data_IF_748025864644
#
_entry.id   IF_748025864644
#
_cell.length_a   1.000
_cell.length_b   1.000
_cell.length_c   1.000
_cell.angle_alpha   90.00
_cell.angle_beta   90.00
_cell.angle_gamma   90.00
#
_symmetry.space_group_name_H-M   'P 1'
#
loop_
_entity.id
_entity.type
_entity.pdbx_description
1 polymer ?
#
# COMPACT_ATOMS: atom_id res chain seq x y z
N UNK A 1 -3.51 7.29 12.39
CA UNK A 1 -3.47 5.99 13.25
C UNK A 1 -2.42 6.27 14.34
N UNK A 2 -1.57 7.18 14.81
CA UNK A 2 -1.05 6.76 15.79
C UNK A 2 -1.45 7.37 17.31
N UNK A 3 -2.86 9.26 16.96
CA UNK A 3 -3.00 9.33 17.28
C UNK A 3 -4.27 8.29 18.38
N UNK A 4 -4.68 7.34 17.18
CA UNK A 4 -5.49 6.01 17.85
C UNK A 4 -5.29 5.02 18.15
N UNK A 5 -3.69 5.33 18.81
CA UNK A 5 -2.86 3.67 19.47
C UNK A 5 -2.52 3.18 18.65
N UNK A 6 -2.41 3.34 17.10
CA UNK A 6 -1.56 2.34 16.76
C UNK A 6 -0.35 2.22 16.19
N UNK A 7 0.64 1.51 16.44
CA UNK A 7 2.01 1.65 16.26
C UNK A 7 2.26 1.67 14.54
N UNK A 8 3.22 2.06 13.40
CA UNK A 8 3.32 2.85 12.80
C UNK A 8 4.54 2.59 12.11
N UNK A 9 5.04 2.12 10.73
CA UNK A 9 6.22 2.32 10.41
C UNK A 9 6.38 2.90 9.00
N UNK A 10 6.85 3.79 8.81
CA UNK A 10 7.22 4.32 7.61
C UNK A 10 8.30 4.00 6.64
N UNK A 11 7.99 3.38 5.02
CA UNK A 11 8.90 2.88 4.55
C UNK A 11 8.82 3.82 3.20
N UNK A 12 10.01 4.41 3.00
CA UNK A 12 10.29 5.30 1.82
C UNK A 12 10.82 4.69 0.65
N UNK A 13 10.27 4.35 -0.54
CA UNK A 13 10.89 3.73 -1.42
C UNK A 13 11.83 4.80 -2.48
N UNK A 14 11.53 6.15 -2.65
CA UNK A 14 12.35 6.92 -3.30
C UNK A 14 13.50 6.71 -2.95
N UNK A 15 14.59 6.53 -4.53
CA UNK A 15 15.48 6.62 -4.38
C UNK A 15 17.00 5.58 -3.83
N UNK A 16 15.54 3.90 -3.13
CA UNK A 16 16.07 2.76 -3.34
C UNK A 16 16.45 2.26 -4.44
N UNK A 17 16.91 1.21 -4.79
CA UNK A 17 16.70 0.00 -5.79
C UNK A 17 15.61 -0.78 -5.20
N UNK A 18 14.76 -0.89 -6.07
CA UNK A 18 13.20 -1.41 -6.34
C UNK A 18 13.53 -1.92 -7.71
N UNK A 19 13.23 -3.27 -7.84
CA UNK A 19 13.38 -3.63 -9.23
C UNK A 19 11.98 -4.55 -9.30
N UNK A 20 11.33 -4.54 -10.48
CA UNK A 20 9.95 -5.43 -10.64
C UNK A 20 10.21 -6.57 -10.96
N UNK A 21 9.06 -7.48 -10.90
CA UNK A 21 8.81 -8.95 -11.11
C UNK A 21 9.84 -10.02 -12.38
N UNK A 22 10.58 -10.62 -12.26
CA UNK A 22 10.91 -11.14 -13.11
C UNK A 22 10.50 -12.82 -13.44
N UNK A 23 9.38 -12.87 -13.24
CA UNK A 23 8.68 -13.88 -13.39
C UNK A 23 9.56 -15.44 -13.09
N UNK A 24 10.42 -15.30 -12.22
CA UNK A 24 11.18 -16.14 -11.76
C UNK A 24 11.00 -17.94 -10.77
N UNK A 25 9.62 -17.45 -10.67
CA UNK A 25 8.66 -18.11 -9.68
C UNK A 25 8.90 -19.03 -8.97
N UNK A 26 9.96 -18.65 -8.05
CA UNK A 26 10.35 -19.30 -7.23
C UNK A 26 9.81 -18.80 -5.53
N UNK A 27 8.94 -17.74 -5.78
CA UNK A 27 8.40 -18.08 -4.67
C UNK A 27 6.95 -19.21 -4.12
N UNK A 28 6.75 -19.77 -5.85
CA UNK A 28 5.91 -20.34 -5.61
C UNK A 28 5.94 -21.78 -5.49
N UNK A 29 7.44 -21.91 -5.86
CA UNK A 29 8.14 -23.42 -5.69
C UNK A 29 8.49 -23.14 -4.01
N UNK A 30 8.97 -22.16 -3.57
CA UNK A 30 9.36 -22.37 -2.19
C UNK A 30 8.39 -22.17 -1.27
N UNK A 31 7.77 -21.06 -1.39
CA UNK A 31 6.37 -20.91 -0.50
C UNK A 31 6.89 -20.29 0.94
N UNK A 32 8.26 -19.59 1.09
CA UNK A 32 8.50 -19.14 2.37
C UNK A 32 7.81 -17.62 2.64
N UNK A 33 6.95 -17.07 2.17
CA UNK A 33 6.69 -16.05 1.90
C UNK A 33 7.83 -14.27 1.37
N UNK A 34 8.49 -15.20 0.63
CA UNK A 34 9.70 -14.14 0.26
C UNK A 34 9.98 -14.22 -1.08
N UNK A 35 10.28 -13.03 -1.53
CA UNK A 35 10.79 -13.04 -3.02
C UNK A 35 12.22 -13.03 -3.12
N UNK A 36 12.50 -14.13 -4.20
CA UNK A 36 13.65 -14.29 -4.03
C UNK A 36 14.48 -14.50 -5.81
N UNK A 37 13.62 -13.22 -6.42
CA UNK A 37 13.79 -12.86 -7.89
C UNK A 37 15.14 -12.00 -8.34
N UNK A 38 14.86 -11.21 -6.77
CA UNK A 38 15.86 -10.33 -6.84
C UNK A 38 16.16 -9.96 -4.91
N UNK A 39 17.19 -9.41 -4.76
CA UNK A 39 17.55 -8.72 -3.62
C UNK A 39 17.90 -7.15 -3.54
N UNK A 40 16.63 -6.23 -3.27
CA UNK A 40 16.66 -5.28 -3.00
C UNK A 40 15.55 -4.78 -1.81
N UNK A 41 15.39 -3.55 -1.97
CA UNK A 41 14.75 -2.76 -0.73
C UNK A 41 13.08 -3.59 -0.65
N UNK A 42 12.81 -3.73 -2.16
CA UNK A 42 11.07 -4.66 -1.92
C UNK A 42 11.05 -5.91 -1.08
N UNK A 43 12.17 -6.07 -0.73
CA UNK A 43 12.23 -7.67 -0.30
C UNK A 43 12.36 -7.37 1.63
N UNK A 44 12.57 -6.25 2.30
CA UNK A 44 12.33 -5.97 3.13
C UNK A 44 10.73 -5.49 3.67
N UNK A 45 10.40 -4.41 2.59
CA UNK A 45 8.83 -3.90 2.19
C UNK A 45 7.82 -5.52 2.59
N UNK A 46 8.28 -6.57 1.63
CA UNK A 46 7.58 -7.67 1.64
C UNK A 46 6.87 -8.40 3.34
N UNK A 47 8.55 -8.50 3.80
CA UNK A 47 8.56 -9.15 5.21
C UNK A 47 8.11 -8.70 6.03
N UNK A 48 7.97 -7.01 6.09
CA UNK A 48 6.82 -5.94 6.47
C UNK A 48 5.31 -6.35 6.77
N UNK A 49 5.04 -6.18 5.65
CA UNK A 49 4.02 -6.36 5.17
C UNK A 49 3.24 -7.38 5.24
N UNK A 50 4.30 -8.74 5.45
CA UNK A 50 3.80 -10.06 5.90
C UNK A 50 3.83 -9.98 7.63
N UNK A 51 4.81 -9.23 8.69
CA UNK A 51 4.16 -8.62 9.98
C UNK A 51 3.08 -8.37 10.32
N UNK A 52 2.66 -6.94 9.53
CA UNK A 52 1.87 -5.72 9.30
C UNK A 52 0.52 -6.24 9.91
N UNK A 53 -0.60 -5.89 10.69
CA UNK A 53 -1.52 -6.24 10.56
C UNK A 53 -2.77 -4.84 9.86
N UNK A 54 -2.11 -3.96 9.57
CA UNK A 54 -2.47 -2.95 7.89
C UNK A 54 -1.41 -3.00 7.12
N UNK A 55 -1.70 -2.20 6.31
CA UNK A 55 -1.14 -2.20 4.65
C UNK A 55 -1.55 -0.38 4.24
N UNK A 56 -0.88 0.46 4.13
CA UNK A 56 -1.17 2.10 3.79
C UNK A 56 -0.25 1.84 2.47
N UNK A 57 -0.42 1.95 1.52
CA UNK A 57 0.40 2.32 0.38
C UNK A 57 0.23 3.81 -0.95
N UNK A 58 0.77 4.35 -0.40
CA UNK A 58 1.01 5.81 -1.03
C UNK A 58 2.00 6.07 -2.19
N UNK A 59 1.59 6.84 -3.16
CA UNK A 59 2.29 6.93 -4.93
C UNK A 59 1.76 8.39 -4.88
N UNK A 60 2.69 9.02 -5.77
CA UNK A 60 2.54 10.40 -6.19
C UNK A 60 2.42 9.79 -7.76
N UNK A 61 1.02 10.23 -8.34
CA UNK A 61 0.89 9.84 -9.56
C UNK A 61 1.72 10.21 -10.79
N UNK A 62 2.70 9.60 -11.60
CA UNK A 62 3.29 9.67 -12.41
C UNK A 62 2.52 8.92 -13.97
N UNK A 63 2.26 10.11 -14.90
CA UNK A 63 1.57 9.69 -16.63
C UNK A 63 0.54 8.78 -16.59
N UNK A 64 -0.33 9.08 -15.31
CA UNK A 64 -1.84 8.84 -14.59
C UNK A 64 -1.78 7.26 -14.12
N UNK A 65 -0.90 7.20 -13.61
CA UNK A 65 -0.60 5.56 -12.74
C UNK A 65 0.43 6.03 -11.30
N UNK A 66 0.56 4.95 -10.27
CA UNK A 66 1.79 4.54 -9.72
C UNK A 66 2.57 4.94 -9.96
N UNK A 67 4.02 5.49 -9.55
CA UNK A 67 5.11 5.12 -9.71
C UNK A 67 5.80 3.61 -9.77
N UNK A 68 7.33 3.80 -10.46
CA UNK A 68 7.78 1.90 -11.00
C UNK A 68 8.05 1.61 -9.53
N UNK A 69 8.44 2.23 -8.83
CA UNK A 69 8.64 1.71 -7.04
C UNK A 69 7.75 0.47 -6.85
N UNK A 70 6.21 2.04 -6.48
CA UNK A 70 5.26 1.20 -6.19
C UNK A 70 4.62 -0.21 -7.24
N UNK A 71 4.47 0.05 -8.31
CA UNK A 71 4.11 -1.00 -9.76
C UNK A 71 5.24 -2.05 -8.88
N UNK A 72 6.16 -2.02 -8.92
CA UNK A 72 6.90 -3.08 -8.47
C UNK A 72 7.32 -3.48 -7.07
N UNK A 73 6.97 -3.19 -6.06
CA UNK A 73 6.23 -3.84 -4.83
C UNK A 73 4.89 -4.34 -5.08
N UNK A 74 4.11 -3.90 -5.69
CA UNK A 74 2.74 -4.71 -6.02
C UNK A 74 2.59 -5.51 -7.05
N UNK A 75 3.29 -6.00 -7.64
CA UNK A 75 4.15 -6.79 -8.41
C UNK A 75 4.95 -8.27 -8.00
N UNK A 76 5.57 -7.67 -7.33
CA UNK A 76 6.97 -8.94 -6.11
C UNK A 76 5.47 -8.94 -5.25
N UNK A 77 5.37 -8.53 -4.33
CA UNK A 77 4.07 -8.84 -3.15
C UNK A 77 2.71 -9.50 -3.47
N UNK A 78 2.27 -9.46 -4.85
CA UNK A 78 1.40 -9.81 -5.28
C UNK A 78 1.86 -11.38 -5.63
N UNK A 79 2.67 -11.83 -6.12
CA UNK A 79 3.39 -12.93 -6.77
C UNK A 79 3.34 -13.66 -5.19
N UNK A 80 4.30 -12.87 -4.19
CA UNK A 80 4.79 -14.03 -3.18
C UNK A 80 2.96 -14.06 -2.39
N UNK A 81 2.26 -13.13 -2.36
CA UNK A 81 0.96 -12.86 -1.68
C UNK A 81 -0.33 -14.54 -2.35
N UNK A 82 0.21 -14.66 -3.65
CA UNK A 82 -0.71 -15.45 -4.83
C UNK A 82 -0.37 -16.95 -4.34
N UNK A 83 1.08 -16.94 -3.52
CA UNK A 83 1.68 -18.27 -3.73
C UNK A 83 1.80 -19.45 -1.52
N UNK A 84 1.49 -17.84 -1.06
CA UNK A 84 1.24 -17.92 0.44
C UNK A 84 0.04 -16.86 0.96
N UNK A 85 -1.30 -17.47 0.37
CA UNK A 85 -2.28 -16.95 0.86
C UNK A 85 -2.76 -16.31 2.01
N UNK A 86 -1.92 -16.68 3.13
CA UNK A 86 -2.40 -16.52 5.03
C UNK A 86 -1.41 -15.02 5.34
N UNK A 87 -0.37 -14.72 4.30
CA UNK A 87 -0.16 -13.57 4.71
C UNK A 87 -0.32 -12.03 4.21
N UNK A 88 -1.11 -11.92 3.76
CA UNK A 88 -1.93 -10.42 2.90
C UNK A 88 -3.59 -10.64 3.75
N UNK A 89 -4.02 -12.05 3.54
CA UNK A 89 -5.72 -12.13 3.82
C UNK A 89 -5.99 -11.78 5.67
N UNK A 90 -7.04 -10.76 4.90
CA UNK A 90 -8.11 -10.35 6.26
C UNK A 90 -7.18 -8.95 6.47
N UNK A 91 -5.78 -8.64 6.07
CA UNK A 91 -5.53 -7.33 6.55
C UNK A 91 -5.96 -6.41 6.03
N UNK A 92 -5.87 -5.33 7.05
CA UNK A 92 -6.97 -4.14 6.50
C UNK A 92 -5.33 -3.13 5.54
N UNK A 93 -6.15 -2.76 4.64
CA UNK A 93 -5.38 -2.37 3.28
C UNK A 93 -6.16 -0.88 2.86
N UNK A 94 -5.63 -0.13 2.59
CA UNK A 94 -5.48 1.29 2.66
C UNK A 94 -4.39 2.13 1.49
N UNK A 95 -5.07 2.51 0.31
CA UNK A 95 -4.51 3.45 -0.88
C UNK A 95 -4.18 4.58 -0.60
N UNK A 96 -3.50 5.55 -1.11
CA UNK A 96 -2.82 7.29 -0.70
C UNK A 96 -2.50 7.27 -2.14
N UNK A 97 -3.22 8.70 -2.74
CA UNK A 97 -2.30 9.12 -4.12
C UNK A 97 -1.69 10.83 -3.94
N UNK A 98 -0.87 11.33 -4.24
CA UNK A 98 -1.10 12.68 -4.61
C UNK A 98 -1.08 13.20 -5.76
N UNK A 99 -1.56 14.09 -6.77
CA UNK A 99 -1.80 14.16 -7.74
C UNK A 99 -1.32 16.01 -7.89
N UNK A 100 -1.07 16.36 -9.28
CA UNK A 100 -1.12 17.46 -9.56
C UNK A 100 -2.36 17.86 -10.13
N UNK A 101 -3.04 16.53 -10.45
CA UNK A 101 -4.57 17.49 -11.15
C UNK A 101 -4.87 16.15 -11.62
N UNK A 102 -4.54 14.85 -12.71
CA UNK A 102 -5.16 14.22 -13.26
C UNK A 102 -4.68 12.90 -13.06
N UNK A 103 -5.53 11.65 -13.51
CA UNK A 103 -4.76 10.35 -13.30
C UNK A 103 -5.37 9.88 -12.18
N UNK A 104 -5.33 10.25 -10.76
CA UNK A 104 -5.61 9.87 -9.60
C UNK A 104 -6.50 8.65 -9.48
N UNK A 105 -7.49 8.54 -9.83
CA UNK A 105 -8.40 7.33 -9.77
C UNK A 105 -7.74 6.47 -10.59
N UNK A 106 -6.30 6.55 -11.56
CA UNK A 106 -6.36 5.12 -11.41
C UNK A 106 -5.21 4.69 -11.22
N UNK A 107 -4.23 5.50 -10.76
CA UNK A 107 -3.36 5.17 -9.38
C UNK A 107 -4.02 4.50 -8.33
N UNK A 108 -5.23 4.93 -7.73
CA UNK A 108 -5.63 4.31 -6.79
C UNK A 108 -6.30 3.31 -7.14
N UNK A 109 -6.85 2.77 -8.14
CA UNK A 109 -7.55 1.82 -8.89
C UNK A 109 -6.43 0.72 -8.76
N UNK A 110 -5.36 1.39 -9.07
CA UNK A 110 -3.80 -0.23 -9.22
C UNK A 110 -3.35 -0.51 -7.59
N UNK A 111 -3.92 0.51 -6.98
CA UNK A 111 -3.08 -0.15 -5.62
C UNK A 111 -4.86 -0.76 -4.74
N UNK A 112 -5.70 -0.26 -5.31
CA UNK A 112 -6.89 -1.17 -4.85
C UNK A 112 -7.15 -2.07 -5.29
N UNK A 113 -6.75 -2.70 -6.57
CA UNK A 113 -6.50 -3.97 -7.31
C UNK A 113 -5.89 -4.63 -6.64
N UNK A 114 -4.48 -4.72 -6.07
CA UNK A 114 -3.56 -5.60 -5.25
C UNK A 114 -4.53 -6.13 -3.68
N UNK A 115 -4.57 -4.88 -3.07
CA UNK A 115 -5.87 -5.62 -1.57
C UNK A 115 -6.97 -6.07 -2.19
N UNK A 116 -7.64 -6.07 -3.44
CA UNK A 116 -9.06 -6.91 -3.32
C UNK A 116 -8.45 -8.42 -4.16
N UNK A 117 -7.38 -8.39 -4.66
CA UNK A 117 -7.43 -9.78 -5.30
C UNK A 117 -6.01 -10.66 -4.14
N UNK A 118 -5.53 -9.75 -2.77
CA UNK A 118 -4.63 -10.53 -2.01
C UNK A 118 -5.61 -10.63 -0.74
N UNK A 119 -7.40 -10.69 -0.81
CA UNK A 119 -8.31 -10.32 0.03
C UNK A 119 -8.20 -9.94 1.74
N UNK A 120 -7.50 -8.46 1.09
CA UNK A 120 -7.62 -7.50 2.29
C UNK A 120 -9.32 -6.89 2.28
N UNK A 121 -9.02 -5.84 3.24
CA UNK A 121 -10.30 -5.46 3.79
C UNK A 121 -10.10 -3.95 3.81
N UNK A 122 -10.45 -3.30 2.70
CA UNK A 122 -10.22 -1.75 2.70
C UNK A 122 -11.67 -0.97 3.21
N UNK A 123 -10.87 -0.18 4.24
CA UNK A 123 -12.20 0.61 4.73
C UNK A 123 -11.94 2.07 3.58
N UNK A 124 -13.51 2.04 4.14
CA UNK A 124 -14.17 3.53 2.89
C UNK A 124 -13.07 4.79 3.41
N UNK A 125 -13.31 6.25 3.16
CA UNK A 125 -13.19 7.33 4.01
C UNK A 125 -14.35 8.48 3.38
N UNK A 126 -14.15 9.90 3.98
CA UNK A 126 -15.39 10.47 3.34
C UNK A 126 -15.16 10.95 2.01
N UNK A 127 -14.26 10.58 1.29
CA UNK A 127 -13.97 10.78 -0.23
C UNK A 127 -12.69 9.97 -0.76
N UNK A 128 -12.29 9.78 -1.86
CA UNK A 128 -11.37 9.48 -3.06
C UNK A 128 -10.30 9.94 -2.03
N UNK A 129 -9.07 8.78 -1.76
CA UNK A 129 -7.87 8.93 -0.63
C UNK A 129 -6.83 9.96 -1.91
N UNK A 130 -7.36 11.14 -2.27
CA UNK A 130 -6.34 11.79 -3.19
C UNK A 130 -5.71 13.06 -2.44
N UNK A 131 -4.67 13.27 -2.63
CA UNK A 131 -4.38 14.73 -2.15
C UNK A 131 -4.00 15.57 -3.45
N UNK A 132 -4.47 17.03 -3.46
CA UNK A 132 -3.92 17.61 -4.68
C UNK A 132 -3.22 18.79 -4.29
N UNK A 133 -1.61 18.89 -5.22
CA UNK A 133 -1.19 19.68 -5.19
C UNK A 133 0.16 19.69 -6.32
N UNK A 134 0.36 20.84 -6.83
CA UNK A 134 1.48 21.04 -7.95
C UNK A 134 2.48 21.50 -7.75
N UNK A 135 3.08 22.20 -6.66
CA UNK A 135 4.53 22.27 -6.46
C UNK A 135 4.82 21.07 -5.08
N UNK A 136 6.40 21.01 -4.89
CA UNK A 136 6.61 20.60 -3.39
C UNK A 136 6.01 20.79 -2.40
N UNK A 137 5.39 20.30 -1.53
CA UNK A 137 4.43 20.35 -0.19
C UNK A 137 3.54 21.01 -0.54
N UNK A 138 2.68 21.21 -1.48
CA UNK A 138 1.79 21.84 -2.18
C UNK A 138 0.53 21.17 -1.78
N UNK A 139 0.51 19.61 -1.50
CA UNK A 139 -0.43 18.70 -0.93
C UNK A 139 -1.16 19.02 0.44
N UNK A 140 0.03 19.55 1.19
CA UNK A 140 -0.33 19.59 2.41
C UNK A 140 -0.86 21.73 2.68
N UNK A 141 -1.57 21.96 2.07
CA UNK A 141 -2.48 22.89 2.12
C UNK A 141 -3.70 22.64 1.16
N UNK A 142 -3.91 21.30 0.80
CA UNK A 142 -5.11 20.76 0.17
C UNK A 142 -6.06 19.89 1.18
N UNK A 143 -6.84 21.01 1.43
CA UNK A 143 -7.86 20.85 2.94
C UNK A 143 -8.61 19.78 2.75
N UNK A 144 -9.36 19.47 2.11
CA UNK A 144 -10.38 18.76 1.95
C UNK A 144 -9.74 16.86 1.73
N UNK A 145 -8.76 17.44 0.58
CA UNK A 145 -7.61 16.23 0.81
C UNK A 145 -7.21 15.17 2.40
N UNK A 146 -6.41 16.55 3.21
CA UNK A 146 -6.28 16.44 4.51
C UNK A 146 -7.08 15.52 5.39
N UNK A 147 -8.15 16.20 5.30
CA UNK A 147 -9.75 15.72 6.07
C UNK A 147 -10.41 14.33 5.76
N UNK A 148 -9.86 14.21 4.14
CA UNK A 148 -10.34 12.64 3.45
C UNK A 148 -8.90 11.96 4.25
N UNK A 149 -7.60 12.45 4.75
CA UNK A 149 -6.99 11.43 4.93
C UNK A 149 -6.93 11.19 6.85
N UNK A 150 -7.32 12.33 7.47
CA UNK A 150 -7.78 11.96 8.51
C UNK A 150 -9.04 10.54 8.70
N UNK A 151 -10.42 11.30 8.01
CA UNK A 151 -11.01 10.05 8.03
C UNK A 151 -10.82 8.84 7.66
N UNK A 152 -10.10 8.49 7.03
CA UNK A 152 -9.12 7.28 6.08
C UNK A 152 -8.67 6.82 7.71
N UNK A 153 -7.96 7.45 8.60
CA UNK A 153 -7.12 7.25 9.35
C UNK A 153 -8.14 6.55 10.37
N UNK A 154 -8.76 7.01 10.64
CA UNK A 154 -9.57 6.69 12.21
C UNK A 154 -10.55 5.56 11.47
N UNK A 155 -11.01 5.42 10.04
CA UNK A 155 -12.10 4.34 9.69
C UNK A 155 -10.88 3.23 9.71
N UNK A 156 -9.55 2.95 9.29
CA UNK A 156 -8.33 1.85 9.25
C UNK A 156 -8.23 1.76 10.72
N UNK A 157 -7.97 2.31 11.93
CA UNK A 157 -7.71 2.16 12.97
C UNK A 157 -8.58 1.64 13.75
N UNK A 158 -9.95 1.97 13.41
CA UNK A 158 -10.89 1.42 13.89
C UNK A 158 -11.39 -0.18 13.40
N UNK A 159 -10.66 -0.58 12.28
CA UNK A 159 -10.91 -1.82 11.59
C UNK A 159 -9.86 -2.67 12.12
N UNK A 160 -8.40 -1.55 12.32
CA UNK A 160 -7.36 -3.06 12.97
C UNK A 160 -7.67 -3.49 14.32
N UNK A 161 -8.29 -2.52 15.54
CA UNK A 161 -8.74 -3.13 16.54
C UNK A 161 -10.01 -3.76 16.49
N UNK A 162 -10.98 -3.57 15.64
CA UNK A 162 -12.21 -4.85 15.35
C UNK A 162 -11.45 -5.56 15.08
N UNK A 163 -10.57 -6.23 14.37
CA UNK A 163 -9.78 -7.38 13.68
C UNK A 163 -8.81 -7.97 14.70
N UNK A 164 -8.11 -6.91 15.41
CA UNK A 164 -7.32 -7.89 16.40
C UNK A 164 -8.20 -8.71 17.67
N UNK A 165 -9.34 -8.19 18.18
CA UNK A 165 -10.41 -8.93 18.81
C UNK A 165 -10.67 -10.25 18.28
N UNK A 166 -11.15 -10.07 16.39
CA UNK A 166 -11.09 -11.36 16.30
C UNK A 166 -10.81 -12.78 15.62
N UNK A 167 -9.08 -12.27 16.16
CA UNK A 167 -7.97 -13.24 16.07
C UNK A 167 -7.89 -13.92 17.56
#
# INVERSE_FOLDING_TARGET
LEAEGIETELIELAGQRAGGCTVCLKCREIRDGRCHGRKDAINSCIEKMAEADGILIGSPVYFADITPETKALIDRAGYVARANPEIMRRKVGAGVVAVRRAGAMHALDSINHFFGISQMVVPGSSYWNIGIGGAAGAVAEDDEGLATMDTLGHAMAWLLKLTARAR
#
